data_IF_720557741484
#
_entry.id   IF_720557741484
#
_cell.length_a   1.000
_cell.length_b   1.000
_cell.length_c   1.000
_cell.angle_alpha   90.00
_cell.angle_beta   90.00
_cell.angle_gamma   90.00
#
_symmetry.space_group_name_H-M   'P 1'
#
loop_
_entity.id
_entity.type
_entity.pdbx_description
1 polymer ?
#
# COMPACT_ATOMS: atom_id res chain seq x y z
N UNK A 1 -1.06 17.43 13.56
CA UNK A 1 -1.79 16.48 12.61
C UNK A 1 -2.76 17.13 11.66
N UNK A 2 -2.76 17.07 10.49
CA UNK A 2 -3.60 17.49 9.31
C UNK A 2 -4.39 16.81 9.33
N UNK A 3 -5.96 17.71 9.67
CA UNK A 3 -7.23 16.83 9.02
C UNK A 3 -7.41 16.65 7.78
N UNK A 4 -8.17 15.75 7.03
CA UNK A 4 -8.49 15.63 5.74
C UNK A 4 -9.95 15.27 5.57
N UNK A 5 -10.69 14.83 4.71
CA UNK A 5 -12.01 14.47 4.41
C UNK A 5 -11.99 13.39 3.11
N UNK A 6 -11.45 12.25 3.54
CA UNK A 6 -11.06 10.98 2.56
C UNK A 6 -11.79 10.02 3.10
N UNK A 7 -12.65 9.43 1.89
CA UNK A 7 -13.37 8.47 1.65
C UNK A 7 -12.41 7.36 1.39
N UNK A 8 -12.09 6.28 2.11
CA UNK A 8 -11.38 5.40 1.77
C UNK A 8 -12.46 3.82 1.04
N UNK A 9 -11.98 3.58 0.38
CA UNK A 9 -12.33 2.24 -0.58
C UNK A 9 -11.73 0.74 -0.41
N UNK A 10 -12.44 -0.32 -0.34
CA UNK A 10 -11.82 -1.28 -0.36
C UNK A 10 -11.59 -2.06 -1.52
N UNK A 11 -9.44 -2.11 -1.47
CA UNK A 11 -8.87 -2.64 -2.57
C UNK A 11 -8.88 -4.04 -2.27
N UNK A 12 -9.10 -4.96 -3.66
CA UNK A 12 -9.04 -6.44 -2.90
C UNK A 12 -8.37 -7.49 -3.80
N UNK A 13 -7.01 -7.98 -3.54
CA UNK A 13 -6.22 -8.89 -4.61
C UNK A 13 -6.46 -10.42 -3.85
N UNK A 14 -6.43 -11.04 -4.75
CA UNK A 14 -6.97 -12.54 -4.16
C UNK A 14 -5.29 -13.21 -3.08
N UNK A 15 -3.90 -12.36 -3.62
CA UNK A 15 -3.16 -12.65 -3.20
C UNK A 15 -2.50 -11.56 -1.36
N UNK A 16 -3.33 -10.18 -1.66
CA UNK A 16 -2.85 -9.61 -0.85
C UNK A 16 -3.93 -9.12 0.09
N UNK A 17 -3.19 -9.12 1.56
CA UNK A 17 -4.12 -8.66 2.34
C UNK A 17 -5.38 -7.49 1.81
N UNK A 18 -6.76 -7.29 2.27
CA UNK A 18 -7.85 -6.63 2.08
C UNK A 18 -7.18 -4.96 2.69
N UNK A 19 -6.90 -4.05 1.83
CA UNK A 19 -6.80 -2.41 1.83
C UNK A 19 -7.50 -1.30 1.65
N UNK A 20 -7.62 -0.40 2.05
CA UNK A 20 -8.70 0.54 2.27
C UNK A 20 -7.40 1.89 1.81
N UNK A 21 -7.92 2.28 0.68
CA UNK A 21 -6.89 3.84 -0.51
C UNK A 21 -8.36 4.52 -0.19
N UNK A 22 -7.42 5.87 -0.50
CA UNK A 22 -8.75 7.02 -1.17
C UNK A 22 -7.60 7.79 -1.54
N UNK A 23 -8.81 8.69 -2.51
CA UNK A 23 -8.19 10.09 -2.07
C UNK A 23 -9.26 11.57 -2.50
N UNK A 24 -8.26 12.43 -2.42
CA UNK A 24 -10.05 13.77 -1.98
C UNK A 24 -11.11 13.49 -2.87
N UNK A 25 -11.82 14.15 -2.56
CA UNK A 25 -13.04 14.06 -3.64
C UNK A 25 -13.00 14.68 -4.60
N UNK A 26 -11.97 16.12 -4.60
CA UNK A 26 -11.80 16.75 -5.93
C UNK A 26 -11.83 15.82 -6.70
N UNK A 27 -10.56 14.85 -6.39
CA UNK A 27 -9.97 13.91 -7.63
C UNK A 27 -8.27 14.27 -7.83
N UNK A 28 -7.76 15.60 -7.20
CA UNK A 28 -6.42 16.05 -7.50
C UNK A 28 -5.71 15.66 -6.68
N UNK A 29 -5.55 15.02 -5.59
CA UNK A 29 -4.53 14.65 -4.62
C UNK A 29 -3.94 13.59 -4.66
N UNK A 30 -2.70 12.98 -3.74
CA UNK A 30 -2.59 11.30 -3.62
C UNK A 30 -3.60 11.01 -2.81
N UNK A 31 -3.01 9.61 -3.33
CA UNK A 31 -4.03 8.62 -2.68
C UNK A 31 -3.51 8.20 -1.35
N UNK A 32 -4.18 7.93 -0.42
CA UNK A 32 -3.58 7.69 0.97
C UNK A 32 -4.59 6.47 1.59
N UNK A 33 -4.08 5.42 2.15
CA UNK A 33 -4.05 4.57 3.05
C UNK A 33 -4.44 3.76 4.20
N UNK A 34 -5.46 3.72 4.68
CA UNK A 34 -6.13 3.70 5.69
C UNK A 34 -5.09 2.70 6.70
N UNK A 35 -4.50 3.21 8.05
CA UNK A 35 -3.81 2.66 8.34
C UNK A 35 -4.15 2.02 9.47
N UNK A 36 -5.38 2.92 10.63
CA UNK A 36 -5.95 2.50 11.88
C UNK A 36 -6.70 1.40 11.04
N UNK A 37 -7.32 1.31 10.00
CA UNK A 37 -8.44 -0.10 9.52
C UNK A 37 -7.43 -0.95 9.50
N UNK A 38 -6.10 -1.04 9.20
CA UNK A 38 -5.49 -2.34 8.66
C UNK A 38 -5.07 -3.25 10.22
N UNK A 39 -4.50 -1.92 11.03
CA UNK A 39 -4.61 -2.36 12.53
C UNK A 39 -5.56 -3.45 13.26
N UNK A 40 -6.74 -2.50 13.12
CA UNK A 40 -8.05 -2.87 13.46
C UNK A 40 -8.10 -4.51 12.81
N UNK A 41 -8.06 -4.84 11.48
CA UNK A 41 -8.29 -6.10 10.77
C UNK A 41 -7.48 -6.67 10.93
N UNK A 42 -5.96 -6.79 10.73
CA UNK A 42 -5.05 -7.13 10.44
C UNK A 42 -3.86 -7.25 11.61
N UNK A 43 -3.79 -6.34 12.03
CA UNK A 43 -2.80 -6.11 13.68
C UNK A 43 -2.97 -6.16 15.17
N UNK A 44 -2.04 -5.63 15.64
CA UNK A 44 -2.93 -6.13 17.22
C UNK A 44 -2.41 -4.37 17.78
N UNK A 45 -3.53 -4.30 18.25
CA UNK A 45 -3.46 -2.57 18.39
C UNK A 45 -2.73 -2.12 20.09
N UNK A 46 -1.96 -3.33 20.73
CA UNK A 46 -1.39 -3.18 21.45
C UNK A 46 0.13 -3.11 21.01
N UNK A 47 0.87 -3.70 19.98
CA UNK A 47 1.87 -3.56 19.46
C UNK A 47 1.89 -3.00 17.74
N UNK A 48 0.84 -2.42 17.79
CA UNK A 48 0.86 -1.67 16.08
C UNK A 48 0.27 -0.47 16.31
N UNK A 49 1.21 0.54 15.67
CA UNK A 49 0.25 2.09 16.15
C UNK A 49 1.70 2.54 14.98
N UNK A 50 0.36 3.67 14.06
CA UNK A 50 1.81 4.66 13.30
C UNK A 50 2.79 5.10 13.37
N UNK A 51 2.93 6.14 15.18
CA UNK A 51 3.87 6.41 15.53
C UNK A 51 5.41 5.37 15.78
N UNK A 52 4.76 3.99 16.38
CA UNK A 52 6.18 3.08 16.40
C UNK A 52 6.43 2.75 14.71
N UNK A 53 5.58 2.54 14.12
CA UNK A 53 6.18 2.57 12.23
C UNK A 53 6.66 3.13 11.81
N UNK A 54 6.79 4.96 12.31
CA UNK A 54 7.74 5.55 11.93
C UNK A 54 8.85 5.67 12.67
N UNK A 55 8.95 5.11 13.99
CA UNK A 55 10.09 4.91 14.73
C UNK A 55 11.06 4.05 14.31
N UNK A 56 10.45 2.92 13.90
CA UNK A 56 11.10 1.26 13.38
C UNK A 56 11.46 1.48 12.13
N UNK A 57 10.77 2.50 10.52
CA UNK A 57 11.23 2.51 9.36
C UNK A 57 11.84 4.12 9.08
N UNK A 58 12.14 4.59 9.51
CA UNK A 58 12.32 5.95 10.23
C UNK A 58 13.31 6.45 8.43
N UNK A 59 14.31 5.23 8.36
CA UNK A 59 15.01 5.74 7.21
C UNK A 59 14.09 5.02 6.16
N UNK A 60 13.68 3.98 5.75
CA UNK A 60 12.98 3.74 4.93
C UNK A 60 12.12 4.93 4.43
N UNK A 61 11.21 5.72 5.30
CA UNK A 61 10.30 6.81 5.15
C UNK A 61 10.65 8.05 4.37
N UNK A 62 11.94 8.14 5.07
CA UNK A 62 13.33 9.13 4.74
C UNK A 62 13.34 9.14 3.23
N UNK A 63 13.85 8.05 2.68
CA UNK A 63 13.94 7.66 1.47
C UNK A 63 12.75 8.10 0.26
N UNK A 64 11.95 7.13 0.92
CA UNK A 64 10.67 7.33 0.21
C UNK A 64 9.98 8.60 -0.25
N UNK A 65 10.12 9.00 1.04
CA UNK A 65 9.43 10.91 0.94
C UNK A 65 10.08 11.72 0.10
N UNK A 66 11.44 11.73 0.12
CA UNK A 66 12.59 12.47 -0.46
C UNK A 66 12.02 11.90 -2.13
N UNK A 67 12.44 10.48 -2.47
CA UNK A 67 12.33 9.88 -3.49
C UNK A 67 10.76 11.04 -4.19
N UNK A 68 9.61 10.86 -3.73
CA UNK A 68 8.47 11.54 -4.27
C UNK A 68 8.01 12.63 -3.90
N UNK A 69 9.25 13.37 -3.08
CA UNK A 69 9.16 14.73 -2.99
C UNK A 69 7.76 15.23 -2.08
N UNK A 70 7.50 14.00 -0.57
CA UNK A 70 6.44 14.80 -0.33
C UNK A 70 6.67 15.01 0.87
N UNK A 71 6.07 16.36 1.83
CA UNK A 71 6.24 16.90 3.14
C UNK A 71 6.11 16.28 3.81
N UNK A 72 6.71 16.31 4.71
CA UNK A 72 6.57 15.29 6.50
C UNK A 72 5.09 15.28 7.43
N UNK A 73 4.52 16.50 6.50
CA UNK A 73 3.25 17.27 7.53
C UNK A 73 1.99 16.15 6.46
N UNK A 74 2.13 15.54 5.20
CA UNK A 74 1.22 15.03 4.54
C UNK A 74 1.48 13.39 4.14
N UNK A 75 2.45 12.77 5.06
CA UNK A 75 3.08 11.55 5.09
C UNK A 75 1.78 10.55 5.85
N UNK A 76 1.50 11.56 6.76
CA UNK A 76 0.60 11.15 7.82
C UNK A 76 -0.67 12.01 8.33
N UNK A 77 -1.66 12.01 7.92
CA UNK A 77 -3.10 12.78 8.03
C UNK A 77 -4.18 12.08 8.97
N UNK A 78 -5.11 12.80 9.29
CA UNK A 78 -6.19 12.36 10.08
C UNK A 78 -7.41 12.39 9.06
N UNK A 79 -8.55 11.05 8.61
CA UNK A 79 -9.67 11.26 8.41
C UNK A 79 -10.50 11.74 9.08
N UNK A 80 -11.45 13.57 8.99
CA UNK A 80 -12.34 13.83 10.12
C UNK A 80 -13.12 12.85 10.40
N UNK A 81 -13.66 11.82 9.34
CA UNK A 81 -15.47 11.17 9.57
C UNK A 81 -15.28 9.88 10.57
N UNK A 82 -13.89 9.66 10.20
CA UNK A 82 -13.78 8.18 10.83
C UNK A 82 -12.53 8.62 12.34
N UNK A 83 -12.04 9.72 12.26
CA UNK A 83 -10.57 9.58 13.01
C UNK A 83 -9.50 8.78 12.64
N UNK A 84 -9.64 7.97 11.85
CA UNK A 84 -8.17 7.51 11.48
C UNK A 84 -7.36 7.78 10.71
N UNK A 85 -6.26 7.12 10.97
CA UNK A 85 -4.94 7.75 10.39
C UNK A 85 -4.81 7.49 8.96
N UNK A 86 -4.16 8.25 8.23
CA UNK A 86 -4.53 7.54 6.33
C UNK A 86 -2.34 8.09 6.81
N UNK A 87 -1.98 7.27 5.98
CA UNK A 87 -0.75 7.29 4.95
C UNK A 87 -0.93 7.61 4.18
N UNK A 88 0.35 8.24 3.33
CA UNK A 88 0.65 8.15 2.11
C UNK A 88 0.88 7.31 1.32
N UNK A 89 0.37 7.02 0.16
CA UNK A 89 0.38 5.21 -0.63
C UNK A 89 1.58 4.96 -0.31
N UNK A 90 2.20 5.75 -0.96
CA UNK A 90 4.23 5.36 -0.98
C UNK A 90 4.79 4.02 0.11
N UNK A 91 4.23 4.91 1.26
CA UNK A 91 4.31 4.12 2.86
C UNK A 91 3.03 2.94 3.08
N UNK A 92 2.33 2.55 2.12
CA UNK A 92 1.57 1.50 2.23
C UNK A 92 2.04 0.23 1.85
N UNK A 93 2.73 0.14 1.41
CA UNK A 93 3.30 -1.76 1.19
C UNK A 93 4.17 -2.24 2.77
N UNK A 94 5.04 -0.81 2.67
CA UNK A 94 5.78 -0.81 3.78
C UNK A 94 5.08 -1.08 5.45
N UNK A 95 4.19 -0.32 5.63
CA UNK A 95 3.11 -0.56 6.27
C UNK A 95 2.45 -1.50 6.66
N UNK A 96 2.18 -2.50 5.44
CA UNK A 96 1.64 -4.06 5.33
C UNK A 96 2.84 -4.23 6.09
N UNK A 97 4.04 -4.75 5.42
CA UNK A 97 5.33 -5.41 5.74
C UNK A 97 5.30 -5.55 7.46
N UNK A 98 5.04 -3.91 7.82
CA UNK A 98 5.29 -3.70 9.51
C UNK A 98 4.42 -4.82 9.98
N UNK A 99 3.05 -4.98 9.71
CA UNK A 99 1.70 -5.36 10.32
C UNK A 99 1.89 -6.79 10.23
N UNK A 100 2.51 -7.20 8.74
CA UNK A 100 2.36 -8.57 8.55
C UNK A 100 3.54 -9.34 7.80
N UNK A 101 4.52 -9.49 8.63
CA UNK A 101 5.96 -9.80 8.04
C UNK A 101 6.26 -10.70 7.06
N UNK A 102 4.95 -12.17 7.36
CA UNK A 102 4.43 -12.79 6.30
C UNK A 102 4.30 -12.88 4.87
N UNK A 103 3.48 -11.66 4.92
CA UNK A 103 3.48 -10.85 3.58
C UNK A 103 4.75 -10.13 3.45
N UNK A 104 5.40 -9.44 4.11
CA UNK A 104 6.56 -8.75 3.91
C UNK A 104 7.49 -9.90 3.00
N UNK A 105 7.49 -11.34 3.57
CA UNK A 105 8.97 -12.39 3.01
C UNK A 105 8.00 -12.79 1.66
N UNK A 106 6.73 -12.61 1.73
CA UNK A 106 6.14 -13.02 0.08
C UNK A 106 6.61 -12.09 -0.45
N UNK A 107 6.27 -10.56 -0.53
CA UNK A 107 6.93 -9.67 -1.29
C UNK A 107 8.54 -9.55 -1.46
N UNK A 108 9.09 -10.30 -0.80
CA UNK A 108 11.19 -10.07 -0.83
C UNK A 108 11.48 -11.11 -2.17
N UNK A 109 10.21 -12.57 -1.69
CA UNK A 109 10.26 -13.46 -2.83
C UNK A 109 10.35 -13.21 -4.54
N UNK A 110 9.06 -12.21 -4.16
CA UNK A 110 8.36 -11.99 -5.61
C UNK A 110 10.28 -11.23 -6.34
N UNK A 111 10.11 -10.17 -5.35
CA UNK A 111 11.60 -9.22 -5.79
C UNK A 111 12.67 -9.96 -6.28
N UNK A 112 13.14 -11.05 -5.54
CA UNK A 112 13.90 -12.22 -5.62
C UNK A 112 13.94 -12.34 -7.16
N UNK A 113 12.63 -13.10 -7.53
CA UNK A 113 12.41 -13.98 -8.67
C UNK A 113 12.56 -12.50 -10.16
N UNK A 114 11.88 -11.54 -9.49
CA UNK A 114 12.20 -10.37 -10.63
C UNK A 114 13.65 -10.33 -10.75
N UNK A 115 14.58 -10.28 -10.08
CA UNK A 115 15.71 -10.16 -10.26
C UNK A 115 16.74 -11.45 -10.57
N UNK A 116 16.02 -12.35 -10.49
CA UNK A 116 16.60 -13.55 -11.31
C UNK A 116 16.05 -14.03 -12.63
N UNK A 117 14.33 -14.14 -12.91
CA UNK A 117 14.13 -14.50 -14.04
C UNK A 117 13.65 -13.26 -14.74
N UNK A 118 13.92 -11.72 -14.41
CA UNK A 118 13.20 -10.54 -15.36
C UNK A 118 11.71 -10.47 -15.04
N UNK A 119 10.66 -11.30 -14.32
CA UNK A 119 9.28 -10.91 -14.07
C UNK A 119 9.26 -11.86 -13.11
N UNK A 120 8.16 -11.31 -11.68
CA UNK A 120 7.59 -10.73 -11.18
C UNK A 120 6.15 -10.56 -10.80
N UNK A 121 5.21 -11.33 -10.81
CA UNK A 121 4.20 -10.43 -10.82
C UNK A 121 2.73 -11.38 -9.95
N UNK A 122 2.08 -11.10 -9.10
CA UNK A 122 1.32 -11.97 -8.24
C UNK A 122 0.11 -13.12 -9.08
N UNK A 123 -0.32 -14.24 -8.88
CA UNK A 123 -1.02 -15.15 -9.65
C UNK A 123 -2.26 -14.15 -10.11
N UNK A 124 -3.19 -13.67 -9.12
CA UNK A 124 -4.02 -13.19 -9.80
C UNK A 124 -4.04 -12.38 -11.12
N UNK A 125 -3.20 -11.04 -11.29
CA UNK A 125 -2.39 -10.21 -12.17
C UNK A 125 -2.12 -11.04 -13.55
N UNK A 126 -1.28 -12.12 -12.64
CA UNK A 126 -0.63 -12.67 -13.82
C UNK A 126 -1.96 -13.51 -14.74
N UNK A 127 -3.10 -14.02 -14.47
CA UNK A 127 -4.27 -14.61 -15.29
C UNK A 127 -4.90 -13.14 -15.74
N UNK A 128 -4.79 -12.32 -15.33
CA UNK A 128 -5.54 -11.52 -16.10
C UNK A 128 -4.81 -11.05 -17.36
N UNK A 129 -3.49 -10.58 -16.71
CA UNK A 129 -2.53 -10.09 -18.05
C UNK A 129 -2.54 -11.29 -19.11
N UNK A 130 -2.41 -12.76 -18.72
CA UNK A 130 -2.26 -13.62 -19.93
C UNK A 130 -3.24 -13.55 -20.40
N UNK A 131 -4.59 -13.46 -19.71
CA UNK A 131 -5.46 -13.82 -21.03
C UNK A 131 -6.70 -12.32 -21.81
N UNK A 132 -5.53 -11.24 -21.52
CA UNK A 132 -5.80 -9.86 -22.10
C UNK A 132 -4.50 -10.57 -23.42
N UNK A 133 -3.58 -10.71 -23.01
CA UNK A 133 -2.24 -11.00 -24.03
C UNK A 133 -2.55 -11.62 -24.98
N UNK A 134 -2.84 -13.00 -24.68
CA UNK A 134 -3.38 -14.27 -25.21
C UNK A 134 -4.33 -13.44 -26.44
N UNK A 135 -5.53 -13.03 -26.21
CA UNK A 135 -6.83 -12.46 -27.19
C UNK A 135 -5.98 -11.48 -28.34
N UNK A 136 -5.03 -10.91 -27.77
CA UNK A 136 -4.41 -9.47 -28.44
C UNK A 136 -3.43 -10.12 -29.23
N UNK A 137 -3.09 -10.73 -29.42
CA UNK A 137 -1.51 -12.13 -29.74
C UNK A 137 -2.82 -12.73 -30.84
N UNK A 138 -3.50 -13.67 -30.20
CA UNK A 138 -4.20 -14.65 -31.58
C UNK A 138 -5.06 -13.02 -32.38
N UNK A 139 -5.25 -12.09 -32.09
CA UNK A 139 -5.72 -11.22 -32.99
C UNK A 139 -5.05 -10.45 -34.31
N UNK A 140 -3.05 -10.57 -34.16
CA UNK A 140 -2.38 -10.02 -34.48
C UNK A 140 -1.56 -10.66 -35.52
N UNK A 141 -1.58 -12.70 -35.17
CA UNK A 141 -1.54 -13.52 -36.08
C UNK A 141 -2.47 -13.55 -37.05
#
# INVERSE_FOLDING_TARGET
MKNVSIPCRLVRYKEFPDLLFGTSPDGGGPYYFDATHFILSRGDGRRHNVREFRVAFHHWIAALSGIYGIDTENLVVRDEASGHLLIDECLALLFVVYIDPAFGAYMLERLSEMLLDGLSVSDTWLAKAASLRFTREELTE
#
